data_IF_757575249714
#
_entry.id   IF_757575249714
#
_cell.length_a   1.000
_cell.length_b   1.000
_cell.length_c   1.000
_cell.angle_alpha   90.00
_cell.angle_beta   90.00
_cell.angle_gamma   90.00
#
_symmetry.space_group_name_H-M   'P 1'
#
loop_
_entity.id
_entity.type
_entity.pdbx_description
1 polymer ?
#
# COMPACT_ATOMS: atom_id res chain seq x y z
N UNK A 1 65.62 11.17 32.20
CA UNK A 1 64.84 11.88 31.13
C UNK A 1 64.12 10.71 30.08
N UNK A 2 62.76 10.70 30.15
CA UNK A 2 61.47 11.13 29.35
C UNK A 2 62.22 11.39 28.05
N UNK A 3 61.79 10.97 26.81
CA UNK A 3 60.48 11.10 25.91
C UNK A 3 60.48 10.05 25.21
N UNK A 4 59.26 9.35 25.20
CA UNK A 4 58.50 9.19 24.01
C UNK A 4 58.95 8.50 22.22
N UNK A 5 58.60 7.15 21.98
CA UNK A 5 57.84 7.47 20.53
C UNK A 5 57.22 5.91 20.27
N UNK A 6 55.56 5.95 20.70
CA UNK A 6 55.08 5.19 20.02
C UNK A 6 54.93 4.60 18.83
N UNK A 7 54.75 3.67 18.15
CA UNK A 7 54.45 3.05 17.10
C UNK A 7 53.49 2.29 17.22
N UNK A 8 51.88 2.73 17.30
CA UNK A 8 50.71 1.76 17.15
C UNK A 8 50.29 1.20 15.75
N UNK A 9 50.68 0.30 15.30
CA UNK A 9 49.57 -0.52 14.49
C UNK A 9 49.60 -0.07 12.70
N UNK A 10 49.55 -1.43 12.30
CA UNK A 10 48.85 -1.50 11.02
C UNK A 10 48.29 -3.28 10.83
N UNK A 11 47.80 -3.67 11.36
CA UNK A 11 46.66 -5.26 10.76
C UNK A 11 45.46 -4.44 9.59
N UNK A 12 46.12 -4.57 8.72
CA UNK A 12 45.21 -4.43 7.74
C UNK A 12 44.33 -5.88 7.57
N UNK A 13 42.90 -5.70 8.28
CA UNK A 13 42.34 -6.92 8.27
C UNK A 13 41.49 -6.41 7.12
N UNK A 14 41.62 -6.72 5.86
CA UNK A 14 40.53 -6.04 4.40
C UNK A 14 39.35 -7.18 5.03
N UNK A 15 38.03 -6.58 5.71
CA UNK A 15 37.13 -7.78 5.33
C UNK A 15 36.29 -7.15 4.88
N UNK A 16 36.20 -7.48 3.41
CA UNK A 16 35.18 -7.77 2.40
C UNK A 16 33.94 -8.14 2.62
N UNK A 17 33.47 -7.65 3.57
CA UNK A 17 31.99 -7.70 4.06
C UNK A 17 31.21 -7.37 2.45
N UNK A 18 31.29 -8.77 1.53
CA UNK A 18 30.10 -9.06 0.49
C UNK A 18 29.26 -9.17 1.45
N UNK A 19 28.35 -8.30 2.00
CA UNK A 19 27.28 -8.45 2.79
C UNK A 19 25.83 -9.17 1.99
N UNK A 20 25.52 -10.46 2.35
CA UNK A 20 24.11 -11.33 1.51
C UNK A 20 22.99 -9.44 1.56
N UNK A 21 22.82 -9.61 0.57
CA UNK A 21 21.22 -9.03 0.62
C UNK A 21 20.48 -9.94 1.06
N UNK A 22 20.07 -10.61 2.56
CA UNK A 22 19.84 -11.52 2.51
C UNK A 22 17.66 -11.27 2.11
N UNK A 23 16.77 -12.29 2.48
CA UNK A 23 15.46 -12.55 2.21
C UNK A 23 14.77 -11.08 2.87
N UNK A 24 15.06 -10.81 4.13
CA UNK A 24 14.41 -9.56 4.63
C UNK A 24 14.81 -8.36 3.55
N UNK A 25 15.77 -8.14 3.01
CA UNK A 25 16.29 -7.16 2.36
C UNK A 25 15.28 -7.03 0.79
N UNK A 26 15.37 -8.68 0.73
CA UNK A 26 14.13 -8.53 -1.19
C UNK A 26 12.95 -8.07 -0.58
N UNK A 27 12.04 -8.51 0.86
CA UNK A 27 11.01 -8.56 0.89
C UNK A 27 10.79 -7.04 0.97
N UNK A 28 11.82 -6.35 1.67
CA UNK A 28 11.57 -5.09 2.43
C UNK A 28 11.65 -3.76 0.94
N UNK A 29 12.62 -4.63 -0.29
CA UNK A 29 12.61 -4.00 -2.07
C UNK A 29 10.76 -4.46 -2.17
N UNK A 30 10.21 -5.64 -2.30
CA UNK A 30 8.76 -5.50 -2.35
C UNK A 30 8.12 -4.40 -1.58
N UNK A 31 7.99 -4.55 -0.69
CA UNK A 31 7.41 -3.78 0.03
C UNK A 31 7.11 -2.27 -0.61
N UNK A 32 8.71 -1.76 -0.44
CA UNK A 32 8.74 -0.43 -1.00
C UNK A 32 8.52 -0.10 -2.13
N UNK A 33 8.44 -1.26 -3.25
CA UNK A 33 7.69 -0.61 -4.52
C UNK A 33 6.14 -0.98 -4.63
N UNK A 34 5.60 -1.85 -3.90
CA UNK A 34 3.98 -1.49 -3.48
C UNK A 34 3.66 -0.02 -2.65
N UNK A 35 4.45 0.40 -1.85
CA UNK A 35 3.95 1.83 -1.27
C UNK A 35 4.49 2.80 -2.26
N UNK A 36 5.22 2.02 -2.79
CA UNK A 36 5.64 3.36 -3.82
C UNK A 36 4.42 3.38 -5.06
N UNK A 37 4.19 2.43 -5.73
CA UNK A 37 3.16 2.33 -6.88
C UNK A 37 1.89 2.29 -6.04
N UNK A 38 1.57 2.30 -5.05
CA UNK A 38 -0.31 2.76 -3.85
C UNK A 38 -0.10 3.92 -3.59
N UNK A 39 0.87 5.05 -3.11
CA UNK A 39 0.98 5.85 -2.99
C UNK A 39 0.85 7.24 -3.90
N UNK A 40 -0.31 8.14 -3.82
CA UNK A 40 -0.10 9.15 -4.77
C UNK A 40 -0.04 10.35 -4.27
N UNK A 41 0.22 11.34 -4.31
CA UNK A 41 -0.28 12.91 -3.68
C UNK A 41 -0.36 13.83 -4.94
N UNK A 42 -2.04 13.89 -5.18
CA UNK A 42 -2.71 15.13 -6.17
C UNK A 42 -3.16 16.07 -5.54
N UNK A 43 -3.96 16.97 -6.29
CA UNK A 43 -4.29 18.23 -5.50
C UNK A 43 -5.33 18.01 -4.72
N UNK A 44 -6.36 17.14 -5.27
CA UNK A 44 -7.44 17.35 -4.23
C UNK A 44 -7.45 15.71 -3.48
N UNK A 45 -6.98 14.78 -3.41
CA UNK A 45 -6.56 14.10 -2.83
C UNK A 45 -5.38 12.88 -2.93
N UNK A 46 -4.73 12.47 -1.67
CA UNK A 46 -3.61 11.93 -1.16
C UNK A 46 -3.58 10.55 -0.93
N UNK A 47 -3.28 9.55 -1.58
CA UNK A 47 -3.77 7.56 -1.41
C UNK A 47 -2.04 7.24 -0.71
N UNK A 48 -2.57 6.81 0.48
CA UNK A 48 -1.11 5.72 0.70
C UNK A 48 -1.40 4.39 0.98
N UNK A 49 -0.85 3.72 1.25
CA UNK A 49 -0.65 2.26 1.36
C UNK A 49 0.35 1.98 2.59
N UNK A 50 0.43 0.82 3.22
CA UNK A 50 1.10 0.33 3.84
C UNK A 50 0.93 -1.52 4.05
N UNK A 51 2.13 -2.14 3.39
CA UNK A 51 1.89 -3.35 3.92
C UNK A 51 2.63 -4.04 5.23
N UNK A 52 1.69 -4.33 6.19
CA UNK A 52 2.74 -5.17 7.50
C UNK A 52 1.98 -7.03 7.79
N UNK A 53 3.32 -7.62 7.70
CA UNK A 53 2.98 -9.19 7.19
C UNK A 53 2.36 -9.01 5.63
N UNK A 54 1.14 -9.58 6.13
CA UNK A 54 0.13 -9.84 5.40
C UNK A 54 -0.86 -8.98 4.61
N UNK A 55 -1.32 -7.93 5.35
CA UNK A 55 -1.91 -6.87 5.81
C UNK A 55 -1.56 -5.87 4.82
N UNK A 56 -2.65 -5.36 3.75
CA UNK A 56 -2.79 -4.25 3.03
C UNK A 56 -3.43 -3.53 3.66
N UNK A 57 -2.80 -2.19 4.04
CA UNK A 57 -3.90 -0.85 4.61
C UNK A 57 -3.88 0.16 3.81
N UNK A 58 -4.94 0.63 2.95
CA UNK A 58 -4.90 2.04 2.26
C UNK A 58 -5.73 2.80 2.62
N UNK A 59 -4.84 4.00 2.44
CA UNK A 59 -5.75 5.31 3.00
C UNK A 59 -6.06 6.28 1.71
N UNK A 60 -7.01 6.85 1.40
CA UNK A 60 -7.64 8.18 1.01
C UNK A 60 -7.99 9.55 1.95
N UNK A 61 -7.10 10.20 1.69
CA UNK A 61 -7.36 11.85 2.43
C UNK A 61 -7.94 12.70 1.22
N UNK A 62 -9.05 13.01 1.73
CA UNK A 62 -9.90 14.28 0.66
C UNK A 62 -8.96 15.21 1.01
N UNK A 63 -8.98 16.72 0.15
CA UNK A 63 -8.10 17.91 0.25
C UNK A 63 -9.92 19.04 0.25
N UNK A 64 -9.74 19.70 0.83
CA UNK A 64 -10.26 20.91 0.82
C UNK A 64 -10.20 22.00 0.69
N UNK A 65 -10.90 23.30 -0.04
CA UNK A 65 -9.70 24.61 -0.15
C UNK A 65 -9.93 25.13 1.31
N UNK A 66 -9.94 25.24 2.21
CA UNK A 66 -9.71 25.93 2.96
C UNK A 66 -8.03 25.24 3.52
N UNK A 67 -7.61 24.23 3.20
CA UNK A 67 -6.37 23.57 3.23
C UNK A 67 -6.62 22.20 4.15
N UNK A 68 -7.57 21.77 4.60
CA UNK A 68 -7.88 20.81 5.53
C UNK A 68 -7.80 19.41 5.13
N UNK A 69 -7.56 18.47 4.99
CA UNK A 69 -7.29 17.03 4.88
C UNK A 69 -7.84 16.00 6.06
N UNK A 70 -9.03 15.51 5.34
CA UNK A 70 -10.24 14.49 5.99
C UNK A 70 -9.92 12.76 5.66
N UNK A 71 -9.40 12.19 6.46
CA UNK A 71 -9.48 10.55 5.78
C UNK A 71 -10.91 9.85 5.44
N UNK A 72 -10.74 10.40 4.51
CA UNK A 72 -12.07 9.60 3.27
C UNK A 72 -12.10 8.58 3.15
N UNK A 73 -11.63 7.57 3.10
CA UNK A 73 -11.82 5.73 3.07
C UNK A 73 -10.27 5.48 3.67
N UNK A 74 -10.63 4.58 4.26
CA UNK A 74 -9.38 3.36 4.22
C UNK A 74 -9.84 1.89 4.30
N UNK A 75 -8.96 0.87 3.71
CA UNK A 75 -9.11 -0.45 3.48
C UNK A 75 -8.04 -1.11 4.34
N UNK A 76 -8.22 -2.28 5.03
CA UNK A 76 -7.85 -2.77 5.80
C UNK A 76 -7.55 -4.65 4.93
N UNK A 77 -7.46 -5.05 4.36
CA UNK A 77 -7.25 -6.48 3.67
C UNK A 77 -6.37 -7.36 3.99
N UNK A 78 -6.70 -8.38 3.79
CA UNK A 78 -5.57 -9.79 4.14
C UNK A 78 -5.04 -10.06 2.48
N UNK A 79 -3.76 -9.69 2.02
CA UNK A 79 -3.44 -9.62 1.23
C UNK A 79 -3.55 -11.81 0.53
N UNK A 80 -3.64 -12.69 1.30
CA UNK A 80 -3.95 -13.77 0.81
C UNK A 80 -5.34 -13.66 0.28
N UNK A 81 -6.24 -13.13 0.28
CA UNK A 81 -7.81 -13.05 -0.19
C UNK A 81 -7.57 -12.16 -1.39
N UNK A 82 -6.53 -11.14 -1.64
CA UNK A 82 -6.54 -10.56 -2.56
C UNK A 82 -6.28 -11.03 -3.89
N UNK A 83 -7.31 -10.57 -4.64
CA UNK A 83 -7.80 -10.74 -6.41
C UNK A 83 -7.62 -9.44 -6.92
N UNK A 84 -7.37 -9.09 -8.12
CA UNK A 84 -7.43 -8.28 -8.92
C UNK A 84 -8.82 -8.81 -9.75
N UNK A 85 -9.73 -7.39 -10.26
CA UNK A 85 -10.66 -7.45 -11.08
C UNK A 85 -10.00 -7.84 -12.66
N UNK A 86 -10.58 -8.72 -13.30
CA UNK A 86 -10.12 -8.54 -15.08
C UNK A 86 -11.23 -7.75 -15.29
N UNK A 87 -10.74 -6.92 -16.43
CA UNK A 87 -11.33 -6.34 -18.00
C UNK A 87 -10.53 -7.14 -19.01
N UNK A 88 -11.89 -7.37 -19.44
CA UNK A 88 -11.13 -8.33 -20.99
C UNK A 88 -10.61 -9.67 -21.38
N UNK A 89 -10.86 -10.17 -22.37
CA UNK A 89 -10.29 -11.44 -23.30
C UNK A 89 -8.75 -11.67 -23.43
N UNK A 90 -8.58 -10.07 -23.31
CA UNK A 90 -6.89 -10.20 -23.44
C UNK A 90 -5.74 -10.34 -22.46
N UNK A 91 -6.84 -10.80 -20.67
CA UNK A 91 -5.70 -10.39 -19.86
C UNK A 91 -5.33 -9.65 -19.03
N UNK A 92 -4.96 -8.42 -19.53
CA UNK A 92 -4.53 -7.31 -19.10
C UNK A 92 -5.32 -6.28 -19.19
N UNK A 93 -5.91 -5.46 -18.11
CA UNK A 93 -5.16 -4.40 -17.35
C UNK A 93 -5.98 -4.63 -15.96
N UNK A 94 -5.14 -4.78 -14.66
CA UNK A 94 -5.80 -4.88 -13.43
C UNK A 94 -6.05 -3.35 -13.20
N UNK A 95 -5.97 -2.35 -14.28
CA UNK A 95 -6.46 -0.99 -14.21
C UNK A 95 -6.94 -0.13 -15.23
N UNK A 96 -7.97 0.38 -15.35
CA UNK A 96 -8.36 1.14 -16.55
C UNK A 96 -8.23 2.94 -16.50
N UNK A 97 -7.80 3.09 -17.79
CA UNK A 97 -7.54 5.11 -18.02
C UNK A 97 -8.54 5.32 -17.81
N UNK A 98 -9.29 6.12 -17.08
CA UNK A 98 -10.08 7.46 -17.08
C UNK A 98 -9.76 8.57 -17.89
N UNK A 99 -10.14 9.72 -18.14
CA UNK A 99 -9.81 10.41 -19.06
C UNK A 99 -8.48 10.61 -19.35
N UNK A 100 -7.67 10.41 -20.54
CA UNK A 100 -6.68 10.94 -21.05
C UNK A 100 -5.07 10.59 -20.30
N UNK A 101 -5.16 9.63 -20.04
CA UNK A 101 -4.11 8.69 -18.64
C UNK A 101 -3.27 9.60 -17.52
N UNK A 102 -4.87 10.44 -16.96
CA UNK A 102 -4.80 11.21 -15.91
C UNK A 102 -5.55 10.30 -14.84
N UNK A 103 -6.19 9.65 -15.05
CA UNK A 103 -6.97 8.74 -14.38
C UNK A 103 -6.09 7.12 -13.98
N UNK A 104 -6.29 6.54 -13.11
CA UNK A 104 -6.30 4.53 -13.04
C UNK A 104 -7.07 4.17 -12.00
N UNK A 105 -7.75 3.52 -12.08
CA UNK A 105 -9.10 2.91 -11.12
C UNK A 105 -7.89 0.77 -10.98
N UNK A 106 -7.86 1.00 -9.86
CA UNK A 106 -7.16 -0.42 -9.45
C UNK A 106 -8.42 -1.42 -8.94
N UNK A 107 -9.26 -1.85 -9.17
CA UNK A 107 -9.85 -2.68 -8.90
C UNK A 107 -9.58 -4.23 -7.98
N UNK A 108 -10.18 -4.68 -6.42
CA UNK A 108 -9.48 -5.10 -5.70
C UNK A 108 -11.16 -6.39 -5.78
N UNK A 109 -11.34 -7.65 -5.75
CA UNK A 109 -11.75 -8.61 -5.25
C UNK A 109 -10.84 -9.48 -4.21
N UNK A 110 -11.98 -9.27 -3.35
CA UNK A 110 -11.56 -10.35 -2.15
C UNK A 110 -12.10 -11.70 -2.44
N UNK A 111 -11.45 -13.28 -1.78
CA UNK A 111 -11.91 -14.15 -1.73
C UNK A 111 -11.90 -14.58 -0.39
N UNK A 112 -13.17 -15.13 -0.34
CA UNK A 112 -13.80 -16.02 1.06
C UNK A 112 -12.42 -17.07 1.59
N UNK A 113 -12.80 -17.37 2.91
CA UNK A 113 -13.35 -16.34 3.69
C UNK A 113 -12.89 -15.17 4.43
N UNK A 114 -11.96 -14.57 3.61
CA UNK A 114 -11.22 -13.10 3.55
C UNK A 114 -12.50 -11.69 3.72
N UNK A 115 -12.32 -10.56 3.83
CA UNK A 115 -12.99 -9.46 3.28
C UNK A 115 -12.10 -8.12 3.79
N UNK A 116 -12.15 -7.34 3.23
CA UNK A 116 -11.85 -6.21 3.51
C UNK A 116 -12.84 -5.11 4.30
N UNK A 117 -11.93 -4.62 5.43
CA UNK A 117 -12.75 -4.02 6.48
C UNK A 117 -12.64 -2.17 5.87
N UNK A 118 -13.73 -1.65 5.17
CA UNK A 118 -13.93 -0.73 4.72
C UNK A 118 -14.31 0.68 6.13
N UNK A 119 -12.76 1.43 6.46
CA UNK A 119 -13.55 2.82 7.36
C UNK A 119 -13.61 3.73 6.47
N UNK A 120 -14.86 4.46 6.69
CA UNK A 120 -15.32 5.62 5.61
C UNK A 120 -16.13 6.94 6.68
N UNK A 121 -15.18 8.01 6.39
CA UNK A 121 -16.04 8.77 6.57
C UNK A 121 -17.29 9.27 6.93
N UNK A 122 -17.98 9.52 8.10
CA UNK A 122 -19.66 10.42 8.19
C UNK A 122 -19.65 10.93 7.27
N UNK A 123 -18.71 12.33 6.53
CA UNK A 123 -19.61 13.11 5.78
C UNK A 123 -19.72 12.54 3.98
N UNK A 124 -19.31 10.71 4.27
CA UNK A 124 -20.24 9.87 3.29
C UNK A 124 -21.86 9.53 3.79
N UNK A 125 -22.00 9.23 2.51
CA UNK A 125 -23.32 8.75 2.48
C UNK A 125 -23.39 7.55 2.87
N UNK A 126 -23.86 7.10 4.41
CA UNK A 126 -23.06 6.33 5.61
C UNK A 126 -24.64 4.94 5.16
N UNK A 127 -24.54 3.74 5.15
CA UNK A 127 -25.45 2.87 5.17
C UNK A 127 -25.91 3.03 6.24
N UNK A 128 -27.69 2.56 6.36
CA UNK A 128 -28.58 2.88 7.95
C UNK A 128 -28.05 1.89 8.96
N UNK A 129 -27.21 0.88 8.73
CA UNK A 129 -27.19 -0.41 9.36
C UNK A 129 -25.58 -0.06 9.81
N UNK A 130 -24.86 0.64 10.00
CA UNK A 130 -23.14 1.22 9.67
C UNK A 130 -22.70 0.95 11.43
N UNK A 131 -21.72 0.24 11.46
CA UNK A 131 -21.10 0.22 12.37
C UNK A 131 -19.96 1.25 12.73
N UNK A 132 -20.01 2.19 14.08
CA UNK A 132 -19.09 2.77 13.95
C UNK A 132 -17.58 2.64 14.48
N UNK A 133 -16.93 3.55 13.31
CA UNK A 133 -15.05 3.25 13.72
C UNK A 133 -14.75 3.97 15.57
N UNK A 134 -13.69 3.35 16.27
CA UNK A 134 -13.42 4.14 17.24
C UNK A 134 -12.72 5.20 16.96
N UNK A 135 -12.26 5.54 15.53
CA UNK A 135 -11.45 6.48 15.43
C UNK A 135 -12.31 8.39 16.22
N UNK A 136 -11.61 9.12 16.84
CA UNK A 136 -12.11 9.66 17.13
C UNK A 136 -13.35 9.82 17.79
N UNK A 137 -13.44 8.84 18.68
CA UNK A 137 -15.10 8.40 19.64
C UNK A 137 -16.25 7.84 19.11
N UNK A 138 -15.89 7.44 17.74
CA UNK A 138 -17.13 6.76 17.21
C UNK A 138 -17.87 7.68 16.48
N UNK A 139 -17.87 9.21 16.68
CA UNK A 139 -18.60 10.03 15.34
C UNK A 139 -18.01 10.44 14.51
N UNK A 140 -16.76 9.87 14.06
CA UNK A 140 -16.24 10.30 12.43
C UNK A 140 -16.27 9.53 11.36
N UNK A 141 -16.45 8.56 11.58
CA UNK A 141 -15.79 7.22 10.70
C UNK A 141 -16.81 6.23 11.27
N UNK A 142 -17.79 5.44 10.59
CA UNK A 142 -17.75 4.12 10.14
C UNK A 142 -17.36 2.73 9.59
N UNK A 143 -17.26 1.67 10.44
CA UNK A 143 -17.13 0.43 9.32
C UNK A 143 -18.00 -0.07 8.35
N UNK A 144 -17.13 -0.85 7.45
CA UNK A 144 -18.70 -1.87 6.70
C UNK A 144 -17.60 -2.99 6.32
N UNK A 145 -18.10 -3.77 5.61
CA UNK A 145 -16.92 -5.21 4.94
C UNK A 145 -17.49 -5.38 3.45
N UNK A 146 -16.74 -5.54 2.88
CA UNK A 146 -16.65 -5.63 1.74
C UNK A 146 -16.06 -6.67 0.54
N UNK A 147 -16.67 -7.33 0.30
CA UNK A 147 -15.71 -8.32 -0.71
C UNK A 147 -15.13 -7.60 -2.46
N UNK A 148 -14.99 -6.62 -2.64
CA UNK A 148 -14.74 -5.62 -3.70
C UNK A 148 -14.61 -3.89 -3.05
N UNK A 149 -13.62 -3.49 -3.45
CA UNK A 149 -13.11 -2.18 -3.42
C UNK A 149 -12.01 -1.60 -4.41
N UNK A 150 -11.91 -0.51 -4.22
CA UNK A 150 -11.32 0.06 -5.66
C UNK A 150 -9.87 1.70 -4.88
N UNK A 151 -9.18 1.22 -5.59
CA UNK A 151 -7.96 2.71 -5.21
C UNK A 151 -8.44 3.07 -6.60
N UNK A 152 -8.00 4.39 -6.74
CA UNK A 152 -8.10 5.61 -7.61
C UNK A 152 -7.06 6.57 -7.59
N UNK A 153 -5.82 6.89 -8.46
CA UNK A 153 -5.04 7.56 -8.59
C UNK A 153 -5.78 8.31 -9.76
N UNK A 154 -4.90 9.70 -9.58
CA UNK A 154 -5.46 10.60 -10.37
C UNK A 154 -4.02 11.62 -10.62
N UNK A 155 -3.70 11.72 -12.18
CA UNK A 155 -2.50 12.80 -12.44
C UNK A 155 -1.51 11.73 -13.24
N UNK A 156 -0.51 13.03 -13.53
CA UNK A 156 1.08 11.93 -14.29
C UNK A 156 1.56 10.61 -13.52
N UNK A 157 2.02 9.74 -13.91
CA UNK A 157 2.27 8.80 -14.33
C UNK A 157 1.48 7.77 -13.53
N UNK A 158 0.10 8.19 -13.02
CA UNK A 158 -0.20 7.28 -12.36
C UNK A 158 -0.26 5.35 -12.69
N UNK A 159 -0.50 5.13 -14.46
CA UNK A 159 -0.04 4.13 -14.95
C UNK A 159 0.85 3.20 -14.48
N UNK A 160 1.87 3.92 -14.51
CA UNK A 160 3.03 2.62 -14.19
C UNK A 160 3.44 2.79 -12.82
N UNK A 161 2.49 3.62 -12.02
CA UNK A 161 2.32 3.35 -10.42
C UNK A 161 1.33 2.52 -9.97
N UNK A 162 0.12 1.96 -11.19
CA UNK A 162 -0.64 1.33 -11.05
C UNK A 162 -0.11 -0.18 -11.23
N UNK A 163 0.66 -0.46 -12.66
CA UNK A 163 1.12 -1.07 -12.26
C UNK A 163 2.40 -2.10 -11.67
N UNK A 164 3.59 -1.22 -11.30
CA UNK A 164 4.23 -1.26 -10.16
C UNK A 164 3.50 -1.50 -8.63
N UNK A 165 2.61 -1.26 -8.63
CA UNK A 165 1.82 -1.66 -7.39
C UNK A 165 1.20 -3.00 -7.66
N UNK A 166 0.40 -3.41 -8.06
CA UNK A 166 -0.39 -5.00 -8.98
C UNK A 166 0.46 -5.64 -9.06
N UNK A 167 2.08 -5.86 -9.68
CA UNK A 167 2.94 -6.43 -9.80
C UNK A 167 3.80 -6.83 -8.62
N UNK A 168 3.40 -5.81 -7.82
CA UNK A 168 4.65 -5.70 -6.23
C UNK A 168 3.25 -6.82 -5.74
N UNK A 169 2.29 -6.28 -5.51
CA UNK A 169 1.16 -6.78 -4.84
C UNK A 169 1.00 -8.46 -4.95
N UNK A 170 0.90 -8.75 -6.24
CA UNK A 170 0.92 -10.10 -6.64
C UNK A 170 2.37 -11.00 -6.16
N UNK A 171 3.12 -10.27 -7.12
CA UNK A 171 4.53 -10.90 -6.44
C UNK A 171 4.59 -11.33 -4.59
N UNK A 172 4.77 -10.02 -4.19
CA UNK A 172 4.76 -9.87 -2.16
C UNK A 172 3.74 -11.43 -2.09
N UNK A 173 2.37 -11.18 -2.13
CA UNK A 173 1.60 -12.42 -2.35
C UNK A 173 2.16 -13.59 -1.90
N UNK A 174 2.85 -14.24 -3.36
CA UNK A 174 3.48 -15.22 -3.81
C UNK A 174 4.07 -15.81 -2.85
N UNK A 175 5.58 -15.06 -2.80
CA UNK A 175 6.71 -14.90 -1.79
C UNK A 175 6.46 -14.99 -0.44
N UNK A 176 5.77 -14.50 0.27
CA UNK A 176 5.43 -13.52 1.46
C UNK A 176 3.58 -14.62 2.15
N UNK A 177 3.01 -14.14 1.63
CA UNK A 177 1.50 -14.76 2.30
C UNK A 177 1.27 -16.04 1.44
N UNK A 178 1.56 -17.30 1.62
CA UNK A 178 1.16 -18.30 1.54
C UNK A 178 0.17 -19.01 2.33
N UNK A 179 -0.84 -19.12 2.06
CA UNK A 179 -1.63 -20.16 2.96
C UNK A 179 -0.93 -21.55 3.23
N UNK A 180 -0.36 -21.40 4.26
CA UNK A 180 0.24 -22.79 4.31
C UNK A 180 -1.24 -23.70 4.94
N UNK A 181 -1.54 -24.63 4.45
CA UNK A 181 -2.30 -25.31 4.74
C UNK A 181 -2.53 -26.32 6.20
#
# INVERSE_FOLDING_TARGET
MLSDAKVTGLILGFFCALGLGGPAVAQQALIDQIVWGGTHDGERERHTVSVDDCVLTTYRWKKFDDGSEVLWSSFVVDVRGITFGHDDENGRDFYGPGEAGTLTLILFNVQEPFEARHEKSRMRKLRPDHTPSPRNGGETHAYEYKQQFMIMHVGAGVVEKAESFTEGLLRYKREHCQILG
#
